data_IF_082014858168
#
_entry.id   IF_082014858168
#
_cell.length_a   1.000
_cell.length_b   1.000
_cell.length_c   1.000
_cell.angle_alpha   90.00
_cell.angle_beta   90.00
_cell.angle_gamma   90.00
#
_symmetry.space_group_name_H-M   'P 1'
#
loop_
_entity.id
_entity.type
_entity.pdbx_description
1 polymer ?
#
# COMPACT_ATOMS: atom_id res chain seq x y z
N UNK A 1 -19.84 -9.32 -24.62
CA UNK A 1 -18.93 -9.85 -25.48
C UNK A 1 -20.31 -10.58 -26.54
N UNK A 2 -21.27 -11.00 -25.89
CA UNK A 2 -22.48 -11.15 -27.47
C UNK A 2 -22.86 -9.98 -27.94
N UNK A 3 -23.27 -9.04 -27.08
CA UNK A 3 -23.94 -7.77 -28.29
C UNK A 3 -22.93 -7.00 -29.39
N UNK A 4 -21.31 -7.24 -28.43
CA UNK A 4 -20.28 -6.51 -29.48
C UNK A 4 -20.00 -7.89 -30.94
N UNK A 5 -20.32 -8.77 -30.65
CA UNK A 5 -19.93 -10.07 -31.78
C UNK A 5 -21.13 -9.78 -32.37
N UNK A 6 -21.91 -9.78 -31.93
CA UNK A 6 -24.16 -9.24 -33.01
C UNK A 6 -23.57 -8.10 -33.79
N UNK A 7 -23.09 -7.06 -33.38
CA UNK A 7 -22.17 -5.44 -33.83
C UNK A 7 -21.85 -5.91 -35.01
N UNK A 8 -20.16 -6.42 -34.67
CA UNK A 8 -19.43 -6.76 -35.87
C UNK A 8 -19.86 -7.68 -37.20
N UNK A 9 -20.99 -9.00 -36.08
CA UNK A 9 -21.58 -9.93 -37.30
C UNK A 9 -22.58 -8.94 -38.66
N UNK A 10 -23.48 -8.21 -37.70
CA UNK A 10 -24.44 -7.39 -38.49
C UNK A 10 -23.38 -6.20 -39.77
N UNK A 11 -22.07 -5.68 -39.03
CA UNK A 11 -21.18 -4.95 -39.87
C UNK A 11 -20.74 -5.46 -41.02
N UNK A 12 -20.50 -6.85 -40.92
CA UNK A 12 -19.34 -7.60 -41.84
C UNK A 12 -21.03 -7.92 -42.58
N UNK A 13 -21.98 -8.53 -42.16
CA UNK A 13 -23.02 -8.49 -43.11
C UNK A 13 -23.50 -7.64 -44.49
N UNK A 14 -23.02 -6.25 -43.67
CA UNK A 14 -23.19 -5.32 -44.63
C UNK A 14 -22.40 -5.25 -45.69
N UNK A 15 -21.09 -5.25 -45.71
CA UNK A 15 -19.76 -5.40 -46.42
C UNK A 15 -20.02 -6.09 -47.27
N UNK A 16 -20.36 -7.24 -46.61
CA UNK A 16 -20.41 -9.02 -47.85
C UNK A 16 -20.83 -8.38 -49.06
N UNK A 17 -23.00 -7.91 -48.47
CA UNK A 17 -23.69 -7.36 -49.35
C UNK A 17 -23.08 -6.21 -50.23
N UNK A 18 -22.22 -5.44 -50.31
CA UNK A 18 -22.12 -4.64 -51.19
C UNK A 18 -20.53 -4.06 -50.87
N UNK A 19 -19.83 -5.24 -51.47
CA UNK A 19 -17.90 -5.58 -52.05
C UNK A 19 -17.27 -4.32 -52.67
N UNK A 20 -18.26 -4.58 -53.99
CA UNK A 20 -18.10 -3.49 -54.65
C UNK A 20 -17.51 -1.90 -53.83
N UNK A 21 -18.29 -1.65 -52.85
CA UNK A 21 -18.56 -0.43 -52.46
C UNK A 21 -16.96 0.09 -51.27
N UNK A 22 -17.00 -1.28 -51.04
CA UNK A 22 -15.39 -1.33 -50.15
C UNK A 22 -13.61 -1.29 -50.97
N UNK A 23 -13.20 -0.33 -49.83
CA UNK A 23 -12.04 -0.21 -50.02
C UNK A 23 -10.99 -1.10 -49.74
N UNK A 24 -11.44 -1.85 -48.79
CA UNK A 24 -10.97 -2.85 -47.79
C UNK A 24 -11.86 -4.27 -47.56
N UNK A 25 -11.26 -5.26 -47.47
CA UNK A 25 -11.79 -6.88 -46.67
C UNK A 25 -12.58 -6.62 -45.11
N UNK A 26 -11.86 -5.95 -44.29
CA UNK A 26 -12.18 -6.02 -42.75
C UNK A 26 -12.78 -4.90 -42.64
N UNK A 27 -13.58 -5.15 -40.91
CA UNK A 27 -14.33 -3.92 -40.52
C UNK A 27 -13.70 -3.23 -39.66
N UNK A 28 -13.17 -2.46 -38.81
CA UNK A 28 -12.21 -1.69 -37.95
C UNK A 28 -13.26 -1.48 -36.76
N UNK A 29 -12.41 -0.90 -35.73
CA UNK A 29 -13.03 -0.04 -34.59
C UNK A 29 -12.20 1.27 -34.75
N UNK A 30 -13.62 2.53 -34.58
CA UNK A 30 -12.75 3.79 -34.86
C UNK A 30 -13.85 4.32 -34.10
N UNK A 31 -12.94 5.40 -32.94
CA UNK A 31 -13.97 5.64 -31.74
C UNK A 31 -15.19 4.94 -31.15
N UNK A 32 -14.94 3.67 -31.10
CA UNK A 32 -15.29 2.60 -30.32
C UNK A 32 -16.47 2.43 -31.08
N UNK A 33 -17.06 2.47 -32.19
CA UNK A 33 -17.95 2.06 -33.41
C UNK A 33 -17.15 0.89 -34.45
N UNK A 34 -18.11 -0.28 -34.84
CA UNK A 34 -17.73 -1.33 -35.62
C UNK A 34 -17.62 -0.25 -37.18
N UNK A 35 -16.65 -0.25 -37.61
CA UNK A 35 -16.80 0.61 -38.85
C UNK A 35 -16.32 -0.20 -40.16
N UNK A 36 -17.14 0.04 -41.38
CA UNK A 36 -16.85 -0.69 -42.67
C UNK A 36 -16.01 0.31 -43.03
N UNK A 37 -14.95 -0.21 -43.97
CA UNK A 37 -14.11 0.82 -45.32
C UNK A 37 -14.66 1.33 -46.54
N UNK A 38 -15.14 2.31 -46.80
CA UNK A 38 -16.48 2.82 -47.96
C UNK A 38 -15.46 3.24 -48.91
N UNK A 39 -15.58 3.16 -50.03
CA UNK A 39 -14.55 4.25 -50.89
C UNK A 39 -15.23 5.61 -51.16
N UNK A 40 -14.72 6.71 -51.16
CA UNK A 40 -15.75 7.70 -50.94
C UNK A 40 -16.81 8.14 -51.92
N UNK A 41 -16.81 7.21 -53.47
CA UNK A 41 -17.35 7.30 -54.55
C UNK A 41 -18.90 7.12 -53.66
N UNK A 42 -19.17 6.07 -53.23
CA UNK A 42 -20.15 5.36 -52.40
C UNK A 42 -20.65 5.23 -51.24
N UNK A 43 -20.09 6.58 -50.93
CA UNK A 43 -20.14 7.15 -49.57
C UNK A 43 -21.78 6.88 -49.22
N UNK A 44 -23.11 7.46 -50.39
CA UNK A 44 -24.71 7.40 -50.49
C UNK A 44 -25.25 6.26 -50.63
N UNK A 45 -24.48 5.00 -50.71
CA UNK A 45 -25.06 4.11 -51.13
C UNK A 45 -24.78 2.51 -49.72
N UNK A 46 -24.40 3.37 -48.74
CA UNK A 46 -24.38 2.43 -47.41
C UNK A 46 -24.70 3.54 -46.46
N UNK A 47 -25.97 2.95 -46.30
CA UNK A 47 -26.94 3.47 -45.00
C UNK A 47 -25.89 3.35 -43.43
N UNK A 48 -26.00 4.72 -43.30
CA UNK A 48 -25.07 4.80 -41.87
C UNK A 48 -24.32 6.06 -41.58
N UNK A 49 -23.49 5.91 -40.10
CA UNK A 49 -22.94 7.24 -40.03
C UNK A 49 -21.49 7.13 -39.99
N UNK A 50 -21.39 8.59 -40.47
CA UNK A 50 -20.04 8.37 -40.92
C UNK A 50 -19.01 8.61 -39.70
N UNK A 51 -18.11 7.90 -39.37
CA UNK A 51 -17.59 7.74 -37.72
C UNK A 51 -15.87 8.50 -38.08
N UNK A 52 -15.37 8.06 -38.97
CA UNK A 52 -14.13 8.91 -39.43
C UNK A 52 -13.60 8.82 -40.98
N UNK A 53 -12.56 9.31 -41.25
CA UNK A 53 -11.49 9.24 -42.56
C UNK A 53 -10.41 8.87 -42.65
N UNK A 54 -9.93 8.29 -43.94
CA UNK A 54 -8.02 7.72 -44.09
C UNK A 54 -7.88 9.57 -44.26
N UNK A 55 -6.30 9.53 -43.46
CA UNK A 55 -5.57 10.14 -44.24
C UNK A 55 -5.51 11.24 -45.33
N UNK A 56 -5.67 10.46 -46.78
CA UNK A 56 -5.62 10.71 -47.68
C UNK A 56 -7.44 11.17 -48.46
N UNK A 57 -8.55 10.97 -47.10
CA UNK A 57 -9.82 11.10 -47.44
C UNK A 57 -10.56 10.36 -48.48
N UNK A 58 -9.91 9.15 -49.30
CA UNK A 58 -9.85 8.41 -50.19
C UNK A 58 -10.89 7.13 -49.69
N UNK A 59 -10.73 6.72 -48.62
CA UNK A 59 -11.43 5.57 -47.81
C UNK A 59 -12.62 6.40 -46.53
N UNK A 60 -13.49 6.40 -46.05
CA UNK A 60 -14.64 6.59 -45.17
C UNK A 60 -14.99 5.64 -44.16
N UNK A 61 -14.72 5.77 -43.25
CA UNK A 61 -15.01 4.30 -42.15
C UNK A 61 -16.62 4.88 -41.65
N UNK A 62 -17.40 3.89 -42.24
CA UNK A 62 -19.17 4.19 -42.26
C UNK A 62 -19.89 3.13 -40.94
N UNK A 63 -19.92 3.73 -39.78
CA UNK A 63 -20.75 2.33 -39.05
C UNK A 63 -22.79 2.33 -39.92
N UNK A 64 -22.69 0.79 -40.12
CA UNK A 64 -23.77 0.50 -40.63
C UNK A 64 -24.72 0.97 -39.66
N UNK A 65 -26.18 1.58 -40.42
CA UNK A 65 -27.37 1.32 -39.30
C UNK A 65 -27.74 0.27 -38.74
N UNK A 66 -27.77 -0.55 -39.25
CA UNK A 66 -27.80 -2.15 -39.02
C UNK A 66 -26.97 -2.67 -38.07
N UNK A 67 -25.70 -2.25 -37.18
CA UNK A 67 -25.09 -2.10 -36.44
C UNK A 67 -24.88 -1.15 -35.63
N UNK A 68 -25.49 0.34 -35.52
CA UNK A 68 -25.71 1.34 -34.53
C UNK A 68 -26.69 0.82 -33.55
N UNK A 69 -27.87 0.20 -33.92
CA UNK A 69 -28.60 -0.19 -32.93
C UNK A 69 -28.18 -0.84 -31.52
N UNK A 70 -26.95 -2.12 -32.07
CA UNK A 70 -26.34 -2.57 -31.04
C UNK A 70 -25.35 -1.82 -30.09
N UNK A 71 -24.68 -0.54 -30.77
CA UNK A 71 -23.72 0.02 -30.10
C UNK A 71 -24.89 1.00 -29.26
N UNK A 72 -25.97 1.37 -29.25
CA UNK A 72 -26.25 2.14 -28.20
C UNK A 72 -27.24 0.72 -27.10
N UNK A 73 -27.12 0.00 -27.58
CA UNK A 73 -27.35 -1.16 -26.31
C UNK A 73 -26.46 -1.45 -25.63
N UNK A 74 -25.41 -1.35 -26.24
CA UNK A 74 -23.94 -1.82 -26.00
C UNK A 74 -23.65 -0.56 -24.71
N UNK A 75 -24.18 0.65 -25.20
CA UNK A 75 -23.46 1.83 -23.94
C UNK A 75 -24.46 1.75 -22.93
N UNK A 76 -25.80 1.98 -23.02
CA UNK A 76 -26.88 1.48 -22.43
C UNK A 76 -26.18 0.26 -20.94
N UNK A 77 -26.03 -1.47 -21.53
CA UNK A 77 -25.44 -2.23 -20.85
C UNK A 77 -24.23 -1.85 -20.12
N UNK A 78 -23.44 -0.79 -20.56
CA UNK A 78 -22.32 -0.47 -19.82
C UNK A 78 -22.67 0.46 -18.79
N UNK A 79 -23.17 1.54 -19.14
CA UNK A 79 -23.44 2.50 -18.11
C UNK A 79 -24.69 1.72 -16.80
N UNK A 80 -25.30 0.54 -16.87
CA UNK A 80 -25.70 -0.57 -16.38
C UNK A 80 -25.17 -1.19 -15.26
N UNK A 81 -23.66 -1.82 -15.99
CA UNK A 81 -22.74 -2.43 -15.04
C UNK A 81 -21.99 -1.38 -14.54
N UNK A 82 -21.82 -0.13 -14.73
CA UNK A 82 -21.48 0.95 -13.87
C UNK A 82 -21.55 1.48 -12.75
N UNK A 83 -23.48 1.62 -12.77
CA UNK A 83 -24.10 1.94 -12.06
C UNK A 83 -24.47 0.86 -11.22
N UNK A 84 -24.47 -0.66 -11.50
CA UNK A 84 -24.51 -1.73 -10.35
C UNK A 84 -23.35 -2.02 -9.48
N UNK A 85 -22.06 -2.01 -10.05
CA UNK A 85 -20.89 -1.90 -9.45
C UNK A 85 -20.88 -0.72 -8.55
N UNK A 86 -21.02 0.56 -8.60
CA UNK A 86 -21.45 1.98 -7.49
C UNK A 86 -22.54 1.25 -6.63
N UNK A 87 -23.52 0.82 -6.91
CA UNK A 87 -24.37 0.30 -6.21
C UNK A 87 -23.70 -0.67 -5.04
N UNK A 88 -22.95 -1.34 -5.47
CA UNK A 88 -22.14 -2.80 -4.42
C UNK A 88 -21.31 -1.88 -3.97
N UNK A 89 -20.33 -1.03 -4.31
CA UNK A 89 -19.41 -0.78 -3.33
C UNK A 89 -20.18 0.59 -2.21
N UNK A 90 -20.95 1.14 -2.69
CA UNK A 90 -21.97 2.22 -2.10
C UNK A 90 -22.67 0.84 -0.54
N UNK A 91 -22.87 -0.13 -0.87
CA UNK A 91 -23.61 -1.16 0.29
C UNK A 91 -22.31 -1.58 0.91
N UNK A 92 -21.64 -2.15 0.43
CA UNK A 92 -20.02 -2.53 1.24
C UNK A 92 -19.44 -1.31 1.93
N UNK A 93 -19.55 -0.19 1.23
CA UNK A 93 -19.34 1.08 2.26
C UNK A 93 -19.82 1.01 3.27
N UNK A 94 -21.27 1.13 3.11
CA UNK A 94 -22.44 1.81 4.53
C UNK A 94 -21.68 0.69 5.72
N UNK A 95 -21.46 -0.91 5.26
CA UNK A 95 -21.32 -2.27 6.16
C UNK A 95 -19.84 -1.37 6.61
N UNK A 96 -19.02 -0.88 6.19
CA UNK A 96 -17.93 -0.74 6.85
C UNK A 96 -18.13 0.15 7.63
N UNK A 97 -18.75 1.55 6.86
CA UNK A 97 -19.32 2.52 8.06
C UNK A 97 -19.90 2.02 9.15
N UNK A 98 -21.12 1.38 9.70
CA UNK A 98 -21.35 0.62 10.15
C UNK A 98 -20.95 0.40 11.33
N UNK A 99 -19.64 -0.30 10.84
CA UNK A 99 -18.86 -0.76 12.09
C UNK A 99 -17.41 0.11 12.07
N UNK A 100 -17.33 1.12 11.52
CA UNK A 100 -16.09 2.43 11.80
C UNK A 100 -15.42 2.59 13.30
N UNK A 101 -16.28 2.11 14.07
CA UNK A 101 -15.81 2.53 15.23
C UNK A 101 -15.23 1.50 16.38
N UNK A 102 -16.08 -0.01 16.15
CA UNK A 102 -15.20 -0.83 16.10
C UNK A 102 -13.54 -1.42 15.74
N UNK A 103 -13.47 -1.17 14.43
CA UNK A 103 -12.96 -1.01 13.67
C UNK A 103 -11.16 -0.44 14.41
N UNK A 104 -11.75 1.09 14.20
CA UNK A 104 -10.74 2.11 14.91
C UNK A 104 -10.50 1.78 15.99
N UNK A 105 -11.40 1.18 17.35
CA UNK A 105 -10.63 0.64 18.52
C UNK A 105 -9.79 -0.44 18.06
N UNK A 106 -10.52 -1.18 17.94
CA UNK A 106 -9.28 -2.36 16.94
C UNK A 106 -7.91 -2.15 16.64
N UNK A 107 -7.92 -0.64 15.51
CA UNK A 107 -6.57 -0.40 14.94
C UNK A 107 -5.86 -0.21 16.36
N UNK A 108 -6.31 0.55 16.80
CA UNK A 108 -5.35 1.25 18.34
C UNK A 108 -5.43 0.38 19.57
N UNK A 109 -6.14 -0.44 19.37
CA UNK A 109 -5.74 -1.37 20.36
C UNK A 109 -4.41 -2.48 19.67
N UNK A 110 -4.74 -2.95 18.99
CA UNK A 110 -3.68 -3.37 17.15
C UNK A 110 -2.17 -2.69 17.78
N UNK A 111 -2.12 -1.35 17.86
CA UNK A 111 -0.84 -0.90 17.68
C UNK A 111 -0.46 -0.47 19.11
N UNK A 112 -1.42 -0.62 20.11
CA UNK A 112 -0.76 -0.75 21.79
C UNK A 112 -0.16 -2.18 21.87
N UNK A 113 -0.68 -3.30 21.57
CA UNK A 113 -0.09 -4.62 21.30
C UNK A 113 0.95 -4.96 20.36
N UNK A 114 1.22 -4.36 19.61
CA UNK A 114 2.31 -4.18 18.80
C UNK A 114 3.61 -3.57 19.18
N UNK A 115 2.97 -2.56 19.57
CA UNK A 115 4.62 -1.46 20.57
C UNK A 115 5.01 -2.82 22.19
N UNK A 116 3.49 -3.14 22.40
CA UNK A 116 4.37 -4.37 23.61
C UNK A 116 4.99 -5.36 23.21
N UNK A 117 4.66 -6.26 22.00
CA UNK A 117 5.29 -7.18 21.94
C UNK A 117 6.69 -6.98 21.42
N UNK A 118 6.89 -5.97 20.84
CA UNK A 118 8.07 -5.23 19.96
C UNK A 118 9.20 -4.91 21.47
N UNK A 119 8.22 -4.23 22.58
CA UNK A 119 9.50 -3.75 23.51
C UNK A 119 9.95 -5.40 24.36
N UNK A 120 8.87 -6.27 24.66
CA UNK A 120 8.97 -7.78 25.00
C UNK A 120 10.29 -8.46 24.14
N UNK A 121 9.74 -8.37 23.03
CA UNK A 121 11.07 -9.18 21.75
C UNK A 121 12.46 -8.29 21.64
N UNK A 122 12.69 -7.53 22.34
CA UNK A 122 13.92 -6.35 22.10
C UNK A 122 13.77 -6.86 23.32
N UNK A 123 13.69 -6.96 24.53
CA UNK A 123 14.32 -7.21 25.80
C UNK A 123 14.58 -8.66 26.08
N UNK A 124 14.06 -9.55 25.34
CA UNK A 124 14.09 -11.07 24.92
C UNK A 124 15.71 -11.05 24.30
N UNK A 125 15.73 -10.44 23.29
CA UNK A 125 16.98 -10.28 22.31
C UNK A 125 18.66 -9.99 23.39
N UNK A 126 18.20 -9.54 24.50
CA UNK A 126 19.60 -8.79 25.02
C UNK A 126 19.35 -9.03 26.66
N UNK A 127 18.43 -10.15 26.71
CA UNK A 127 18.05 -10.71 28.72
C UNK A 127 17.42 -9.70 29.61
N UNK A 128 16.56 -8.64 28.81
CA UNK A 128 16.75 -7.27 29.68
C UNK A 128 15.98 -7.69 30.94
N UNK A 129 15.71 -7.00 31.71
CA UNK A 129 14.73 -6.72 33.46
C UNK A 129 14.48 -5.91 33.02
N UNK A 130 13.61 -5.78 33.99
CA UNK A 130 12.85 -4.65 34.44
C UNK A 130 13.43 -4.14 35.24
N UNK A 131 13.86 -2.26 35.37
CA UNK A 131 14.36 -1.63 36.25
C UNK A 131 13.73 -1.34 37.20
N UNK A 132 14.29 -1.46 38.52
CA UNK A 132 12.83 -0.38 39.16
C UNK A 132 13.34 1.06 39.32
N UNK A 133 11.99 1.65 38.99
CA UNK A 133 12.08 3.05 38.99
C UNK A 133 12.11 3.24 40.95
N UNK A 134 12.94 4.29 41.18
CA UNK A 134 12.70 4.83 42.62
C UNK A 134 12.74 6.21 42.46
N UNK A 135 12.02 7.20 43.79
CA UNK A 135 11.99 8.69 43.86
C UNK A 135 13.42 9.37 44.34
N UNK A 136 14.55 8.56 44.66
CA UNK A 136 15.27 9.02 45.07
C UNK A 136 16.73 8.72 43.91
N UNK A 137 17.22 10.27 44.46
CA UNK A 137 18.70 10.88 43.52
C UNK A 137 19.55 9.22 43.30
N UNK A 138 19.64 8.53 42.93
CA UNK A 138 20.38 7.20 42.81
C UNK A 138 20.59 6.31 41.75
N UNK A 139 21.17 6.05 41.36
CA UNK A 139 21.43 4.79 40.05
C UNK A 139 22.52 3.78 40.74
N UNK A 140 21.71 2.55 40.45
CA UNK A 140 22.04 1.36 40.73
C UNK A 140 22.05 0.73 39.60
N UNK A 141 23.15 -0.27 39.25
CA UNK A 141 23.33 -1.11 38.08
C UNK A 141 23.93 -2.22 38.37
N UNK A 142 23.78 -3.45 38.10
CA UNK A 142 24.50 -5.03 38.50
C UNK A 142 24.29 -5.40 37.29
N UNK A 143 25.83 -5.98 37.17
CA UNK A 143 26.47 -6.60 36.22
C UNK A 143 25.61 -6.08 34.28
N UNK A 144 25.61 -4.69 34.40
CA UNK A 144 24.75 -3.90 33.21
C UNK A 144 25.58 -4.08 32.05
N UNK A 145 24.93 -4.19 31.08
CA UNK A 145 25.82 -4.51 29.61
C UNK A 145 25.30 -2.77 28.36
N UNK A 146 26.12 -3.18 27.95
CA UNK A 146 25.68 -2.00 26.61
C UNK A 146 24.62 -2.71 24.95
N UNK A 147 23.16 -2.69 25.25
CA UNK A 147 22.46 -2.85 25.01
C UNK A 147 22.58 -3.12 23.20
N UNK A 148 23.82 -2.71 22.39
CA UNK A 148 23.86 -2.91 21.11
C UNK A 148 25.60 -3.57 20.98
N UNK A 149 25.85 -4.10 22.22
CA UNK A 149 26.90 -5.05 22.13
C UNK A 149 27.14 -6.60 22.11
N UNK A 150 27.92 -7.21 21.53
CA UNK A 150 27.60 -8.76 21.34
C UNK A 150 27.56 -9.17 23.03
N UNK A 151 27.27 -9.65 23.72
CA UNK A 151 27.27 -10.25 25.08
C UNK A 151 28.69 -11.14 24.94
N UNK A 152 29.41 -11.81 24.23
CA UNK A 152 30.80 -12.45 24.15
C UNK A 152 31.45 -10.94 24.48
N UNK A 153 31.68 -10.25 23.99
CA UNK A 153 32.67 -8.93 23.99
C UNK A 153 32.48 -8.07 25.48
N UNK A 154 31.10 -7.42 25.56
CA UNK A 154 30.58 -7.19 26.24
C UNK A 154 31.20 -7.37 28.03
N UNK A 155 32.14 -7.03 28.70
CA UNK A 155 32.23 -6.61 30.16
C UNK A 155 31.01 -6.01 30.71
N UNK A 156 30.57 -6.90 31.77
CA UNK A 156 29.74 -6.87 32.79
C UNK A 156 30.03 -5.31 33.51
N UNK A 157 29.23 -3.94 33.74
CA UNK A 157 29.62 -2.97 34.53
C UNK A 157 28.56 -2.93 36.23
N UNK A 158 29.18 -2.57 36.98
CA UNK A 158 29.00 -2.61 37.82
C UNK A 158 28.81 -1.53 38.34
N UNK A 159 27.91 -0.81 39.05
CA UNK A 159 27.43 1.04 38.85
C UNK A 159 26.66 1.15 39.98
N UNK A 160 26.82 2.62 40.77
CA UNK A 160 26.21 2.70 41.93
C UNK A 160 26.55 4.49 42.50
N UNK A 161 25.90 5.36 41.74
CA UNK A 161 25.51 7.09 42.54
C UNK A 161 24.61 7.22 42.80
N UNK A 162 24.58 7.96 44.07
CA UNK A 162 23.62 8.47 44.79
C UNK A 162 24.29 7.81 46.32
N UNK A 163 23.32 8.28 47.24
CA UNK A 163 23.53 7.53 48.36
C UNK A 163 24.91 7.82 49.74
N UNK A 164 24.86 9.29 49.41
CA UNK A 164 26.04 9.75 49.84
C UNK A 164 27.45 9.92 49.09
N UNK A 165 27.54 9.31 47.74
CA UNK A 165 28.37 9.27 46.54
C UNK A 165 27.53 10.72 45.66
N UNK A 166 28.36 11.45 45.40
CA UNK A 166 27.69 13.01 44.72
C UNK A 166 28.74 12.89 43.48
N UNK A 167 29.60 12.22 42.83
CA UNK A 167 30.25 11.91 41.78
C UNK A 167 31.38 10.51 41.32
N UNK A 168 31.25 10.13 40.37
CA UNK A 168 32.45 9.31 40.04
C UNK A 168 33.32 9.95 38.91
N UNK A 169 34.42 9.39 39.15
CA UNK A 169 35.66 9.85 38.01
C UNK A 169 36.55 8.57 37.63
N UNK A 170 35.92 8.33 36.43
CA UNK A 170 36.59 7.16 35.76
C UNK A 170 37.66 7.54 35.08
N UNK A 171 38.95 6.72 35.27
CA UNK A 171 40.33 7.01 34.87
C UNK A 171 40.83 5.47 34.21
N UNK A 172 41.82 5.79 33.27
CA UNK A 172 42.15 4.33 32.63
C UNK A 172 42.92 5.39 31.38
N UNK A 173 43.09 4.39 30.61
CA UNK A 173 43.57 4.08 29.22
C UNK A 173 42.89 4.43 28.19
N UNK A 174 43.21 5.44 27.05
CA UNK A 174 41.69 5.48 26.08
C UNK A 174 41.25 4.16 25.29
N UNK A 175 41.88 2.49 25.37
CA UNK A 175 41.37 1.34 25.10
C UNK A 175 40.82 0.91 26.22
N UNK A 176 40.53 1.07 27.09
CA UNK A 176 39.89 1.24 28.90
C UNK A 176 38.71 0.96 28.65
N UNK A 177 37.59 0.97 27.60
CA UNK A 177 36.19 0.85 27.72
C UNK A 177 35.70 2.24 28.72
N UNK A 178 36.18 3.33 29.38
CA UNK A 178 35.37 4.59 29.71
C UNK A 178 34.19 5.06 29.02
N UNK A 179 34.61 5.13 28.08
CA UNK A 179 33.29 5.95 26.89
C UNK A 179 31.82 4.65 27.04
N UNK A 180 32.35 3.67 27.13
CA UNK A 180 31.38 2.73 27.01
C UNK A 180 30.81 2.49 28.36
N UNK A 181 31.47 2.36 29.48
CA UNK A 181 30.72 2.86 30.73
C UNK A 181 29.75 3.84 30.66
N UNK A 182 30.23 5.18 30.45
CA UNK A 182 29.52 6.02 30.55
C UNK A 182 28.38 5.95 29.90
N UNK A 183 28.38 5.55 28.70
CA UNK A 183 27.65 5.49 27.60
C UNK A 183 26.58 4.03 27.87
N UNK A 184 26.90 2.86 29.02
CA UNK A 184 26.22 2.11 29.10
C UNK A 184 25.10 2.64 30.66
N UNK A 185 25.55 3.22 31.23
CA UNK A 185 25.00 3.55 32.08
C UNK A 185 23.77 4.57 31.56
N UNK A 186 24.39 5.90 30.61
CA UNK A 186 23.42 6.72 30.55
C UNK A 186 21.99 6.30 29.28
N UNK A 187 22.25 5.34 28.73
CA UNK A 187 21.40 4.37 27.69
C UNK A 187 20.73 3.53 28.78
N UNK A 188 20.86 3.06 29.86
CA UNK A 188 20.34 2.00 30.52
C UNK A 188 19.20 3.07 31.87
N UNK A 189 19.74 4.48 31.78
CA UNK A 189 18.66 5.47 32.01
C UNK A 189 17.40 5.83 31.78
N UNK A 190 18.09 6.22 29.89
CA UNK A 190 16.85 6.44 28.96
C UNK A 190 16.26 5.50 28.58
N UNK A 191 16.86 3.87 28.75
CA UNK A 191 15.67 2.94 28.82
C UNK A 191 14.37 2.83 29.40
N UNK A 192 14.96 2.97 30.94
CA UNK A 192 14.20 2.90 32.09
C UNK A 192 12.69 4.00 31.71
N UNK A 193 13.70 5.22 31.66
CA UNK A 193 12.32 6.28 31.30
C UNK A 193 11.61 5.95 30.12
N UNK A 194 11.91 5.57 29.32
CA UNK A 194 11.10 4.58 27.69
C UNK A 194 10.32 3.88 28.25
N UNK A 195 10.44 2.67 29.62
CA UNK A 195 9.45 2.17 29.82
C UNK A 195 10.05 0.45 29.02
N UNK A 196 11.17 0.52 29.30
CA UNK A 196 12.06 -0.21 28.37
C UNK A 196 12.78 -0.92 29.59
N UNK A 197 12.92 -2.66 29.33
CA UNK A 197 13.60 -3.43 29.96
C UNK A 197 15.47 -3.42 29.82
N UNK A 198 16.44 -3.40 30.99
CA UNK A 198 17.55 -2.76 30.74
C UNK A 198 18.24 -4.34 30.78
N UNK A 199 19.41 -4.36 29.82
CA UNK A 199 20.50 -5.86 29.75
C UNK A 199 21.11 -5.35 31.30
N UNK A 200 20.96 -5.86 32.47
CA UNK A 200 21.72 -5.95 33.44
C UNK A 200 21.03 -7.49 34.61
N UNK A 201 21.55 -7.70 35.34
CA UNK A 201 21.23 -8.00 37.11
C UNK A 201 20.04 -7.57 37.18
N UNK A 202 19.89 -6.23 38.12
CA UNK A 202 19.76 -5.65 38.86
C UNK A 202 19.60 -3.88 38.55
N UNK A 203 18.69 -3.00 38.35
CA UNK A 203 18.62 -1.66 38.05
C UNK A 203 17.81 -1.32 39.01
N UNK A 204 18.09 -0.29 39.83
CA UNK A 204 17.28 0.90 40.33
C UNK A 204 17.70 2.46 40.03
N UNK A 205 16.60 2.72 39.06
CA UNK A 205 17.05 4.13 38.49
C UNK A 205 16.00 5.53 38.74
#
# INVERSE_FOLDING_TARGET
LRTEDKMREKAESVMRANKECMSDHFSTIRNGHVCIPVKKEYKFRISGTLIDKSSTGSTLFIEPSASGKYYEELQELRMDEENEVRRILYELSALVAENGEAMEQNNRMMEKLDFIFSKGKLSAGYDGREPKIIAERRIFLRDARHPLMDKSVCVPLQFSLGAGINGIVITGPNTGGKTVALKTVALSCLMAQCGLHIPCREADI
#
